data_IF_094388812112
#
_entry.id   IF_094388812112
#
_cell.length_a   1.000
_cell.length_b   1.000
_cell.length_c   1.000
_cell.angle_alpha   90.00
_cell.angle_beta   90.00
_cell.angle_gamma   90.00
#
_symmetry.space_group_name_H-M   'P 1'
#
loop_
_entity.id
_entity.type
_entity.pdbx_description
1 polymer ?
#
# COMPACT_ATOMS: atom_id res chain seq x y z
N UNK A 1 -17.15 4.84 -8.74
CA UNK A 1 -17.02 6.12 -7.80
C UNK A 1 -15.70 5.51 -7.33
N UNK A 2 -14.97 7.65 -7.40
CA UNK A 2 -13.42 7.60 -6.95
C UNK A 2 -13.90 7.75 -5.40
N UNK A 3 -13.40 7.80 -4.53
CA UNK A 3 -12.53 8.32 -3.24
C UNK A 3 -11.91 9.54 -3.40
N UNK A 4 -12.06 10.28 -2.85
CA UNK A 4 -11.34 11.62 -2.57
C UNK A 4 -10.96 11.42 -1.45
N UNK A 5 -9.64 12.01 -1.15
CA UNK A 5 -8.12 11.81 0.31
C UNK A 5 -7.71 13.48 0.49
N UNK A 6 -7.85 13.95 1.51
CA UNK A 6 -7.34 14.72 1.86
C UNK A 6 -6.33 14.96 2.78
N UNK A 7 -4.79 15.53 2.12
CA UNK A 7 -3.37 15.08 2.61
C UNK A 7 -2.77 16.64 3.20
N UNK A 8 -2.64 16.97 4.28
CA UNK A 8 -1.77 18.36 4.43
C UNK A 8 -0.44 18.52 3.82
N UNK A 9 -0.14 19.12 3.12
CA UNK A 9 0.90 19.60 2.70
C UNK A 9 2.12 19.66 3.54
N UNK A 10 2.00 19.84 4.77
CA UNK A 10 3.26 19.57 6.01
C UNK A 10 3.10 18.02 6.03
N UNK A 11 2.52 17.17 5.86
CA UNK A 11 2.70 15.46 5.73
C UNK A 11 3.75 15.49 4.49
N UNK A 12 3.80 15.90 3.57
CA UNK A 12 3.73 15.28 2.12
C UNK A 12 5.27 16.48 2.33
N UNK A 13 5.90 17.61 2.85
CA UNK A 13 6.89 18.05 3.11
C UNK A 13 7.60 17.91 3.82
N UNK A 14 7.09 16.53 5.25
CA UNK A 14 7.86 15.76 6.58
C UNK A 14 8.20 14.71 5.83
N UNK A 15 7.62 14.34 4.67
CA UNK A 15 7.86 12.77 3.92
C UNK A 15 9.08 12.89 3.54
N UNK A 16 9.09 14.08 2.63
CA UNK A 16 9.54 14.53 1.40
C UNK A 16 9.26 13.92 0.13
N UNK A 17 8.09 13.60 0.09
CA UNK A 17 7.20 13.02 -0.62
C UNK A 17 6.32 13.92 -2.11
N UNK A 18 6.45 13.43 -2.87
CA UNK A 18 5.04 14.19 -3.81
C UNK A 18 4.23 13.52 -3.47
N UNK A 19 2.68 13.99 -4.08
CA UNK A 19 1.23 13.73 -4.02
C UNK A 19 1.53 12.37 -4.26
N UNK A 20 1.48 11.73 -5.56
CA UNK A 20 0.95 10.95 -6.09
C UNK A 20 2.05 10.12 -5.56
N UNK A 21 3.44 10.08 -5.03
CA UNK A 21 3.56 8.78 -4.65
C UNK A 21 3.10 8.42 -3.34
N UNK A 22 2.78 9.47 -2.29
CA UNK A 22 2.65 9.15 -1.29
C UNK A 22 1.05 8.39 -1.59
N UNK A 23 0.31 8.63 -2.56
CA UNK A 23 -0.99 8.42 -2.78
C UNK A 23 -0.58 6.88 -3.40
N UNK A 24 0.08 6.45 -4.30
CA UNK A 24 0.50 5.15 -4.56
C UNK A 24 1.13 4.29 -3.37
N UNK A 25 1.43 4.77 -2.20
CA UNK A 25 2.18 4.29 -0.91
C UNK A 25 0.87 3.48 -0.01
N UNK A 26 0.10 4.65 0.06
CA UNK A 26 -0.84 4.23 0.71
C UNK A 26 -1.65 3.68 0.49
N UNK A 27 -1.92 3.19 -0.73
CA UNK A 27 -2.74 2.19 -1.19
C UNK A 27 -1.98 0.91 -1.61
N UNK A 28 -1.27 0.91 -1.61
CA UNK A 28 0.12 -0.67 -1.31
C UNK A 28 -0.29 -1.13 0.19
N UNK A 29 0.22 0.22 0.55
CA UNK A 29 -0.03 -0.18 2.70
C UNK A 29 -1.52 -0.78 3.00
N UNK A 30 -2.52 -0.09 2.47
CA UNK A 30 -3.76 -0.18 2.70
C UNK A 30 -4.22 -1.97 2.16
N UNK A 31 -3.86 -2.11 1.00
CA UNK A 31 -3.97 -3.65 0.26
C UNK A 31 -3.36 -4.58 1.13
N UNK A 32 -2.00 -4.16 1.63
CA UNK A 32 -1.18 -4.95 2.27
C UNK A 32 -1.88 -5.57 3.74
N UNK A 33 -1.79 -4.11 4.45
CA UNK A 33 -3.07 -4.64 5.66
C UNK A 33 -4.43 -5.48 5.50
N UNK A 34 -4.93 -5.17 4.81
CA UNK A 34 -6.27 -5.87 4.56
C UNK A 34 -6.35 -7.36 3.82
N UNK A 35 -5.01 -7.40 2.97
CA UNK A 35 -4.99 -8.52 2.79
C UNK A 35 -4.21 -9.93 3.64
N UNK A 36 -3.23 -9.06 4.84
CA UNK A 36 -3.03 -9.87 5.81
C UNK A 36 -4.16 -10.00 7.03
N UNK A 37 -5.45 -8.88 7.15
CA UNK A 37 -6.70 -9.45 7.85
C UNK A 37 -7.39 -10.11 7.07
N UNK A 38 -6.81 -10.96 6.12
CA UNK A 38 -8.07 -11.54 5.22
C UNK A 38 -9.21 -10.96 4.68
N UNK A 39 -9.44 -9.70 5.10
CA UNK A 39 -10.90 -8.92 4.13
C UNK A 39 -10.57 -8.75 2.82
N UNK A 40 -9.17 -8.82 1.84
CA UNK A 40 -9.36 -8.47 0.59
C UNK A 40 -8.77 -10.00 0.14
N UNK A 41 -8.80 -10.21 -1.25
CA UNK A 41 -8.38 -11.72 -1.54
C UNK A 41 -6.89 -10.84 -2.67
N UNK A 42 -6.07 -11.62 -3.14
CA UNK A 42 -5.15 -10.89 -3.97
C UNK A 42 -5.57 -10.15 -5.20
N UNK A 43 -6.58 -10.75 -5.51
CA UNK A 43 -7.15 -10.02 -6.63
C UNK A 43 -7.60 -8.42 -6.32
N UNK A 44 -8.30 -8.10 -5.09
CA UNK A 44 -8.99 -7.13 -4.97
C UNK A 44 -7.50 -5.91 -4.38
N UNK A 45 -6.43 -6.51 -3.61
CA UNK A 45 -5.42 -6.12 -2.82
C UNK A 45 -4.57 -5.84 -4.50
N UNK A 46 -4.58 -6.51 -5.00
CA UNK A 46 -3.94 -5.71 -6.63
C UNK A 46 -4.92 -4.86 -7.05
N UNK A 47 -5.67 -4.82 -7.03
CA UNK A 47 -6.67 -3.47 -7.78
C UNK A 47 -6.60 -2.54 -6.46
N UNK A 48 -6.53 -2.07 -5.71
CA UNK A 48 -6.25 -1.70 -4.56
C UNK A 48 -5.40 -1.22 -4.66
N UNK A 49 -4.37 -1.81 -4.62
CA UNK A 49 -2.66 -1.37 -5.14
C UNK A 49 -2.62 -0.46 -6.35
N UNK A 50 -3.61 -0.96 -7.54
CA UNK A 50 -3.23 -0.11 -8.89
C UNK A 50 -2.03 -1.17 -9.54
N UNK A 51 -1.99 -1.91 -9.19
CA UNK A 51 -0.90 -2.88 -9.54
C UNK A 51 -1.41 -4.35 -10.16
N UNK A 52 -0.84 -4.93 -11.09
CA UNK A 52 -1.47 -6.54 -11.38
C UNK A 52 -0.89 -7.17 -10.34
N UNK A 53 -1.22 -8.75 -10.10
CA UNK A 53 -1.55 -9.43 -9.20
C UNK A 53 0.23 -9.89 -8.52
N UNK A 54 1.28 -10.01 -9.80
CA UNK A 54 2.62 -10.60 -9.46
C UNK A 54 3.19 -9.34 -8.76
N UNK A 55 2.78 -7.89 -9.19
CA UNK A 55 3.45 -7.52 -8.60
C UNK A 55 3.10 -6.92 -7.04
N UNK A 56 1.69 -7.57 -6.78
CA UNK A 56 1.75 -7.08 -5.03
C UNK A 56 1.94 -8.42 -4.74
N UNK A 57 1.99 -9.73 -5.47
CA UNK A 57 2.54 -10.92 -4.15
C UNK A 57 3.82 -10.30 -4.09
N UNK A 58 4.87 -9.83 -5.06
CA UNK A 58 6.52 -9.58 -4.70
C UNK A 58 6.18 -8.47 -3.43
N UNK A 59 5.71 -7.82 -2.89
CA UNK A 59 5.41 -6.49 -1.94
C UNK A 59 4.61 -7.37 -0.82
N UNK A 60 3.87 -8.36 -0.80
CA UNK A 60 3.43 -8.92 0.34
C UNK A 60 4.46 -10.26 0.76
N UNK A 61 5.36 -10.48 0.01
CA UNK A 61 6.05 -11.43 0.32
C UNK A 61 7.43 -10.55 1.17
N UNK A 62 7.91 -9.28 0.33
CA UNK A 62 8.87 -8.26 0.87
C UNK A 62 8.39 -7.90 2.64
N UNK A 63 7.18 -7.49 2.80
CA UNK A 63 6.40 -7.35 3.96
C UNK A 63 6.40 -8.32 4.77
N UNK A 64 6.15 -9.81 4.19
CA UNK A 64 6.45 -10.60 5.30
C UNK A 64 7.75 -10.91 5.90
N UNK A 65 8.94 -10.77 5.20
CA UNK A 65 10.70 -11.01 5.88
C UNK A 65 10.95 -9.61 6.52
N UNK A 66 10.33 -8.67 6.23
CA UNK A 66 10.69 -7.64 7.04
C UNK A 66 10.40 -7.83 8.14
N UNK A 67 9.09 -8.66 8.92
CA UNK A 67 8.65 -9.46 10.17
C UNK A 67 9.83 -10.39 10.78
N UNK A 68 10.38 -10.92 10.05
CA UNK A 68 11.50 -12.47 10.38
C UNK A 68 12.81 -11.77 11.12
N UNK A 69 13.25 -10.46 10.44
CA UNK A 69 14.24 -9.61 10.63
C UNK A 69 13.91 -8.88 11.88
N UNK A 70 12.70 -8.31 12.53
CA UNK A 70 13.24 -7.53 13.56
C UNK A 70 12.79 -8.42 14.91
N UNK A 71 12.70 -9.43 14.90
CA UNK A 71 12.89 -10.94 15.72
C UNK A 71 14.23 -11.39 16.28
#
# INVERSE_FOLDING_TARGET
MQAIIDVSDSILMALNEKKDDFLVKMKIFTAVAYFKEEKLSLGKAAALAGMNKIRISSKLYDAALKKVNEL
#
